data_IF_638847391041
#
_entry.id   IF_638847391041
#
_cell.length_a   1.000
_cell.length_b   1.000
_cell.length_c   1.000
_cell.angle_alpha   90.00
_cell.angle_beta   90.00
_cell.angle_gamma   90.00
#
_symmetry.space_group_name_H-M   'P 1'
#
loop_
_entity.id
_entity.type
_entity.pdbx_description
1 polymer ?
#
# COMPACT_ATOMS: atom_id res chain seq x y z
N UNK A 1 21.90 8.15 22.57
CA UNK A 1 21.96 8.47 22.48
C UNK A 1 20.86 7.99 21.97
N UNK A 2 21.13 7.79 21.38
CA UNK A 2 19.71 7.71 21.02
C UNK A 2 19.89 7.34 20.29
N UNK A 3 19.70 7.51 20.20
CA UNK A 3 18.87 7.34 19.86
C UNK A 3 18.58 6.49 19.19
N UNK A 4 18.74 6.67 19.08
CA UNK A 4 18.15 6.03 19.03
C UNK A 4 17.76 5.84 18.25
N UNK A 5 17.97 5.93 18.53
CA UNK A 5 17.22 5.61 17.91
C UNK A 5 16.58 5.22 17.51
N UNK A 6 16.54 5.45 17.54
CA UNK A 6 15.88 5.34 17.25
C UNK A 6 14.78 5.59 16.24
N UNK A 7 15.69 5.62 16.63
CA UNK A 7 14.72 5.76 16.12
C UNK A 7 14.19 5.64 14.70
N UNK A 8 14.80 5.39 14.34
CA UNK A 8 14.33 5.21 14.20
C UNK A 8 13.66 4.72 13.15
N UNK A 9 14.04 4.12 13.25
CA UNK A 9 13.36 3.47 12.87
C UNK A 9 12.64 3.07 13.12
N UNK A 10 12.82 2.72 12.74
CA UNK A 10 11.76 2.11 13.33
C UNK A 10 10.26 2.20 12.80
N UNK A 11 10.89 2.79 12.52
CA UNK A 11 9.17 3.74 12.45
C UNK A 11 9.35 3.56 11.27
N UNK A 12 9.98 3.11 10.28
CA UNK A 12 9.35 2.92 8.62
C UNK A 12 8.66 2.20 8.69
N UNK A 13 7.37 2.33 7.80
CA UNK A 13 6.23 1.84 7.91
C UNK A 13 6.38 0.90 6.76
N UNK A 14 5.63 -0.30 7.02
CA UNK A 14 6.27 -1.17 6.12
C UNK A 14 4.44 -1.62 5.02
N UNK A 15 4.72 -1.79 3.46
CA UNK A 15 3.59 -2.01 2.73
C UNK A 15 3.09 -0.41 2.41
N UNK A 16 2.02 -0.17 2.32
CA UNK A 16 0.81 0.86 1.44
C UNK A 16 0.20 0.99 3.27
N UNK A 17 0.70 2.18 3.57
CA UNK A 17 -0.71 2.20 4.74
C UNK A 17 -1.84 3.03 4.37
N UNK A 18 -1.90 3.65 3.13
CA UNK A 18 -3.44 4.23 2.96
C UNK A 18 -3.98 3.31 1.92
N UNK A 19 -3.62 2.43 1.14
CA UNK A 19 -4.06 1.59 0.27
C UNK A 19 -5.85 0.99 0.73
N UNK A 20 -5.88 0.58 1.50
CA UNK A 20 -6.93 0.17 2.36
C UNK A 20 -8.16 1.54 2.06
N UNK A 21 -7.70 2.69 2.82
CA UNK A 21 -8.66 3.48 2.98
C UNK A 21 -8.90 4.46 1.40
N UNK A 22 -7.89 4.06 0.49
CA UNK A 22 -7.91 4.67 -0.94
C UNK A 22 -8.86 4.05 -1.39
N UNK A 23 -8.94 2.37 -1.19
CA UNK A 23 -10.08 1.67 -1.88
C UNK A 23 -10.74 1.48 -1.55
N UNK A 24 -11.22 1.64 -0.19
CA UNK A 24 -12.87 1.73 0.05
C UNK A 24 -13.28 3.00 -0.52
N UNK A 25 -12.37 4.24 -0.36
CA UNK A 25 -13.14 5.25 -0.86
C UNK A 25 -13.58 5.71 -2.50
N UNK A 26 -12.74 4.18 -2.93
CA UNK A 26 -13.69 4.00 -4.35
C UNK A 26 -14.57 2.94 -4.15
N UNK A 27 -15.28 2.62 -2.95
CA UNK A 27 -15.87 1.92 -2.87
C UNK A 27 -16.00 -0.23 -3.62
N UNK A 28 -14.17 -0.29 -3.53
CA UNK A 28 -13.53 -1.22 -3.95
C UNK A 28 -13.49 -2.42 -2.91
N UNK A 29 -13.95 -3.26 -3.07
CA UNK A 29 -13.22 -4.86 -2.25
C UNK A 29 -11.92 -4.68 -2.91
N UNK A 30 -11.62 -5.91 -2.05
CA UNK A 30 -10.13 -6.13 -2.55
C UNK A 30 -9.96 -7.03 -3.82
N UNK A 31 -10.91 -8.11 -3.77
CA UNK A 31 -11.43 -8.78 -5.05
C UNK A 31 -11.40 -8.22 -6.31
N UNK A 32 -12.03 -6.82 -6.14
CA UNK A 32 -12.48 -5.84 -7.22
C UNK A 32 -10.57 -5.64 -7.55
N UNK A 33 -10.68 -4.83 -6.72
CA UNK A 33 -9.09 -4.14 -7.21
C UNK A 33 -7.99 -4.89 -7.77
N UNK A 34 -8.07 -6.74 -7.15
CA UNK A 34 -7.38 -7.20 -7.56
C UNK A 34 -7.21 -7.82 -9.18
N UNK A 35 -8.90 -7.89 -9.50
CA UNK A 35 -8.98 -8.59 -11.26
C UNK A 35 -8.74 -7.26 -11.82
N UNK A 36 -9.16 -5.44 -11.39
CA UNK A 36 -8.78 -4.64 -11.98
C UNK A 36 -6.97 -4.23 -12.36
N UNK A 37 -6.49 -4.98 -11.01
CA UNK A 37 -4.76 -4.78 -10.93
C UNK A 37 -4.00 -6.18 -11.89
N UNK A 38 -4.79 -7.04 -11.76
CA UNK A 38 -3.77 -8.28 -12.20
C UNK A 38 -2.83 -8.95 -10.97
N UNK A 39 -3.42 -8.06 -10.00
CA UNK A 39 -2.68 -8.47 -8.36
C UNK A 39 -3.29 -8.96 -7.66
N UNK A 40 -2.47 -10.30 -7.12
CA UNK A 40 -3.56 -11.25 -6.35
C UNK A 40 -3.79 -10.81 -5.58
N UNK A 41 -4.85 -11.17 -4.73
CA UNK A 41 -5.81 -10.49 -3.66
C UNK A 41 -4.82 -10.45 -2.09
N UNK A 42 -4.26 -11.41 -1.50
CA UNK A 42 -3.61 -12.19 -0.90
C UNK A 42 -2.55 -11.14 -0.97
N UNK A 43 -1.92 -10.60 -1.73
CA UNK A 43 -0.74 -9.45 -2.02
C UNK A 43 -1.37 -8.75 -1.90
N UNK A 44 -2.31 -8.19 -2.41
CA UNK A 44 -3.49 -6.45 -1.61
C UNK A 44 -3.30 -6.45 -0.42
N UNK A 45 -3.79 -7.91 0.56
CA UNK A 45 -3.83 -7.69 1.79
C UNK A 45 -2.63 -7.74 2.28
N UNK A 46 -1.59 -8.07 2.04
CA UNK A 46 -0.75 -8.34 2.57
C UNK A 46 0.20 -6.28 2.84
N UNK A 47 0.24 -5.88 1.39
CA UNK A 47 0.26 -4.78 1.36
C UNK A 47 -0.82 -3.75 2.29
N UNK A 48 -1.84 -3.69 2.19
CA UNK A 48 -2.36 -3.45 3.24
C UNK A 48 -2.28 -3.42 4.89
N UNK A 49 -1.86 -4.38 4.89
CA UNK A 49 -1.51 -5.21 6.36
C UNK A 49 0.32 -4.67 7.05
N UNK A 50 0.87 -4.01 5.91
CA UNK A 50 2.12 -3.82 6.46
C UNK A 50 3.05 -5.19 5.99
N UNK A 51 2.81 -6.18 5.77
CA UNK A 51 3.59 -7.60 5.62
C UNK A 51 4.37 -7.52 4.78
N UNK A 52 4.14 -6.65 3.43
CA UNK A 52 4.56 -6.86 2.40
C UNK A 52 4.88 -5.56 1.73
N UNK A 53 6.19 -5.10 1.31
CA UNK A 53 6.39 -3.75 0.54
C UNK A 53 6.00 -3.87 -0.94
N UNK A 54 5.44 -2.94 -1.58
CA UNK A 54 5.07 -3.01 -2.88
C UNK A 54 6.27 -3.11 -3.78
N UNK A 55 5.97 -3.70 -5.15
CA UNK A 55 7.20 -3.54 -6.12
C UNK A 55 6.45 -2.18 -6.65
N UNK A 56 7.74 -1.62 -7.77
CA UNK A 56 7.75 -0.64 -8.05
C UNK A 56 6.18 -0.63 -9.25
N UNK A 57 6.03 -1.81 -9.96
CA UNK A 57 4.86 -2.15 -10.93
C UNK A 57 3.90 -2.11 -10.13
N UNK A 58 3.67 -2.25 -8.95
CA UNK A 58 2.83 -2.84 -8.20
C UNK A 58 2.02 -0.93 -7.78
N UNK A 59 2.95 -0.41 -6.81
CA UNK A 59 2.76 0.69 -6.60
C UNK A 59 2.14 1.89 -7.58
N UNK A 60 2.87 1.69 -8.96
CA UNK A 60 2.08 2.53 -10.55
C UNK A 60 1.02 1.92 -10.56
N UNK A 61 0.91 1.05 -10.47
CA UNK A 61 -0.43 0.03 -11.50
C UNK A 61 -1.76 0.84 -10.06
N UNK A 62 -1.47 0.28 -8.98
CA UNK A 62 -2.19 0.70 -7.66
C UNK A 62 -3.10 2.28 -7.33
N UNK A 63 -1.93 3.19 -8.10
CA UNK A 63 -1.87 4.51 -7.94
C UNK A 63 -3.10 4.78 -9.23
N UNK A 64 -2.93 4.38 -10.69
CA UNK A 64 -3.37 4.30 -11.83
C UNK A 64 -4.56 4.33 -11.56
N UNK A 65 -4.69 3.33 -10.72
CA UNK A 65 -6.69 2.54 -10.59
C UNK A 65 -6.90 3.23 -9.80
N UNK A 66 -6.18 3.06 -8.47
CA UNK A 66 -7.24 4.58 -7.26
C UNK A 66 -7.57 6.06 -8.20
N UNK A 67 -6.34 6.68 -8.95
CA UNK A 67 -6.71 7.83 -9.38
C UNK A 67 -6.01 8.51 -8.35
N UNK A 68 -4.61 8.03 -8.14
CA UNK A 68 -4.18 9.13 -7.18
C UNK A 68 -2.86 8.86 -7.57
N UNK A 69 -1.97 9.83 -6.81
CA UNK A 69 -0.44 9.96 -7.12
C UNK A 69 0.02 9.04 -6.13
N UNK A 70 1.43 7.96 -6.61
CA UNK A 70 1.82 7.26 -6.10
C UNK A 70 2.00 7.75 -4.04
N UNK A 71 2.68 8.99 -4.44
CA UNK A 71 2.98 9.01 -2.85
C UNK A 71 1.82 9.24 -1.75
N UNK A 72 0.33 9.62 -2.83
CA UNK A 72 -0.56 9.08 -1.51
C UNK A 72 -0.94 7.54 -0.67
N UNK A 73 -0.28 6.75 -1.85
CA UNK A 73 -0.07 5.53 -0.95
C UNK A 73 0.57 5.13 0.13
N UNK A 74 1.60 5.94 -0.02
CA UNK A 74 2.98 5.34 1.13
C UNK A 74 2.79 6.63 2.37
N UNK A 75 2.46 7.95 2.23
CA UNK A 75 2.84 8.50 3.39
C UNK A 75 1.61 8.80 4.41
#
# INVERSE_FOLDING_TARGET
MKQHALKEKTVKPHGLPHLRILRQSKGLSIGQLASMTGIHRDTISHLESGRQDPQPYQLRLLARILEVPQYALVS
#
